data_IF_323121233278
#
_entry.id   IF_323121233278
#
_cell.length_a   1.000
_cell.length_b   1.000
_cell.length_c   1.000
_cell.angle_alpha   90.00
_cell.angle_beta   90.00
_cell.angle_gamma   90.00
#
_symmetry.space_group_name_H-M   'P 1'
#
loop_
_entity.id
_entity.type
_entity.pdbx_description
1 polymer ?
#
# COMPACT_ATOMS: atom_id res chain seq x y z
N UNK A 1 47.35 -49.31 2.01
CA UNK A 1 46.62 -49.94 1.27
C UNK A 1 45.60 -48.84 0.27
N UNK A 2 46.20 -48.18 -0.67
CA UNK A 2 46.10 -48.46 -2.50
C UNK A 2 44.37 -48.69 -2.58
N UNK A 3 43.65 -48.34 -3.62
CA UNK A 3 44.30 -48.02 -5.12
C UNK A 3 43.09 -46.62 -5.19
N UNK A 4 43.26 -45.93 -5.74
CA UNK A 4 42.45 -44.93 -7.05
C UNK A 4 42.46 -46.01 -8.46
N UNK A 5 41.34 -45.02 -9.39
CA UNK A 5 41.55 -45.16 -10.67
C UNK A 5 41.04 -44.04 -11.56
N UNK A 6 41.19 -43.02 -12.63
CA UNK A 6 41.07 -42.75 -13.54
C UNK A 6 41.61 -43.39 -14.70
N UNK A 7 41.01 -42.53 -16.13
CA UNK A 7 40.41 -42.93 -16.77
C UNK A 7 41.05 -43.75 -18.43
N UNK A 8 40.48 -43.76 -19.38
CA UNK A 8 41.44 -43.08 -20.99
C UNK A 8 40.05 -42.72 -21.95
N UNK A 9 40.43 -42.24 -23.05
CA UNK A 9 40.53 -41.38 -23.75
C UNK A 9 39.67 -40.51 -25.25
N UNK A 10 39.84 -39.53 -25.27
CA UNK A 10 39.83 -38.59 -26.62
C UNK A 10 39.31 -39.01 -27.66
N UNK A 11 38.24 -38.00 -28.61
CA UNK A 11 38.38 -37.97 -29.92
C UNK A 11 38.15 -36.20 -30.14
N UNK A 12 38.43 -35.61 -31.16
CA UNK A 12 39.30 -34.85 -31.68
C UNK A 12 38.41 -34.54 -32.82
N UNK A 13 38.75 -33.07 -33.37
CA UNK A 13 38.54 -32.57 -34.88
C UNK A 13 37.06 -32.06 -34.77
N UNK A 14 36.49 -30.81 -35.75
CA UNK A 14 36.98 -29.68 -36.01
C UNK A 14 36.30 -28.92 -36.48
N UNK A 15 36.20 -27.34 -36.89
CA UNK A 15 35.63 -26.73 -37.18
C UNK A 15 35.18 -26.64 -38.58
N UNK A 16 34.26 -25.82 -39.33
CA UNK A 16 34.58 -25.14 -40.26
C UNK A 16 33.50 -23.72 -40.37
N UNK A 17 34.42 -22.64 -40.06
CA UNK A 17 33.75 -21.50 -40.84
C UNK A 17 33.15 -21.43 -42.35
N UNK A 18 32.08 -20.99 -42.48
CA UNK A 18 31.86 -19.55 -43.46
C UNK A 18 30.47 -19.21 -43.88
N UNK A 19 30.36 -17.96 -43.45
CA UNK A 19 29.36 -16.70 -44.45
C UNK A 19 28.54 -17.10 -45.37
N UNK A 20 27.11 -17.04 -45.11
CA UNK A 20 26.41 -16.34 -46.16
C UNK A 20 25.51 -15.60 -45.61
N UNK A 21 24.98 -14.42 -46.40
CA UNK A 21 24.14 -13.28 -45.78
C UNK A 21 22.96 -13.77 -46.56
N UNK A 22 21.34 -13.29 -45.72
CA UNK A 22 20.89 -12.07 -46.95
C UNK A 22 20.70 -10.90 -45.68
N UNK A 23 20.36 -10.14 -46.74
CA UNK A 23 19.44 -8.17 -46.10
C UNK A 23 18.02 -8.28 -46.18
N UNK A 24 17.34 -8.10 -45.40
CA UNK A 24 16.12 -7.17 -45.69
C UNK A 24 15.35 -6.74 -44.04
N UNK A 25 15.72 -6.17 -43.18
CA UNK A 25 14.95 -4.47 -43.34
C UNK A 25 14.07 -4.79 -42.60
N UNK A 26 13.36 -3.30 -41.81
CA UNK A 26 12.02 -2.75 -41.43
C UNK A 26 12.17 -3.57 -40.01
N UNK A 27 11.31 -3.43 -39.04
CA UNK A 27 11.29 -2.20 -38.36
C UNK A 27 11.44 -1.91 -36.82
N UNK A 28 12.45 -1.41 -35.72
CA UNK A 28 11.97 -1.29 -34.50
C UNK A 28 10.96 -0.60 -33.85
N UNK A 29 9.63 -1.39 -33.01
CA UNK A 29 8.91 -0.93 -32.61
C UNK A 29 9.15 -0.19 -30.88
N UNK A 30 9.24 1.22 -31.05
CA UNK A 30 9.29 1.86 -30.29
C UNK A 30 8.65 1.68 -28.81
N UNK A 31 9.16 1.27 -27.71
CA UNK A 31 8.72 1.29 -26.50
C UNK A 31 9.24 2.44 -25.64
N UNK A 32 8.33 3.18 -25.79
CA UNK A 32 8.23 4.45 -24.84
C UNK A 32 8.17 4.35 -23.53
N UNK A 33 9.43 3.86 -23.12
CA UNK A 33 9.89 4.38 -22.07
C UNK A 33 9.77 5.83 -21.26
N UNK A 34 8.15 5.79 -20.53
CA UNK A 34 7.72 7.17 -19.79
C UNK A 34 9.20 7.10 -18.37
N UNK A 35 9.49 8.61 -18.55
CA UNK A 35 10.92 8.71 -17.41
C UNK A 35 9.59 8.68 -15.92
N UNK A 36 10.17 8.34 -15.15
CA UNK A 36 10.45 7.85 -14.19
C UNK A 36 10.76 9.76 -13.66
N UNK A 37 10.46 10.57 -13.30
CA UNK A 37 10.85 11.40 -12.79
C UNK A 37 11.59 11.45 -11.37
N UNK A 38 12.40 11.25 -11.09
CA UNK A 38 13.05 11.63 -10.51
C UNK A 38 13.75 13.27 -10.33
N UNK A 39 13.52 13.66 -9.03
CA UNK A 39 14.06 15.01 -8.80
C UNK A 39 15.37 14.01 -8.43
N UNK A 40 16.81 14.96 -8.90
CA UNK A 40 18.10 14.12 -9.03
C UNK A 40 18.74 15.80 -8.56
N UNK A 41 19.15 16.09 -6.73
CA UNK A 41 19.83 17.35 -6.38
C UNK A 41 21.37 16.77 -6.92
N UNK A 42 21.92 17.81 -7.96
CA UNK A 42 23.38 17.42 -8.32
C UNK A 42 24.30 17.22 -6.89
N UNK A 43 24.82 16.32 -6.52
CA UNK A 43 26.29 16.33 -5.85
C UNK A 43 27.36 15.75 -6.67
N UNK A 44 28.56 15.89 -7.17
CA UNK A 44 29.97 15.95 -7.32
C UNK A 44 30.31 14.52 -5.93
N UNK A 45 30.28 13.43 -6.71
CA UNK A 45 31.09 12.36 -6.38
C UNK A 45 30.77 10.64 -6.55
N UNK A 46 30.60 10.53 -7.57
CA UNK A 46 31.01 8.45 -7.59
C UNK A 46 30.37 7.83 -7.21
N UNK A 47 29.00 7.71 -6.10
CA UNK A 47 27.90 6.92 -5.52
C UNK A 47 26.40 7.55 -5.73
N UNK A 48 25.64 7.19 -7.15
CA UNK A 48 24.59 7.56 -6.64
C UNK A 48 23.96 6.83 -5.41
N UNK A 49 23.67 7.50 -4.21
CA UNK A 49 22.61 7.02 -3.12
C UNK A 49 21.61 7.17 -3.77
N UNK A 50 20.61 5.83 -3.74
CA UNK A 50 19.10 5.80 -3.97
C UNK A 50 18.14 6.53 -2.33
N UNK A 51 17.97 7.85 -2.37
CA UNK A 51 17.58 8.32 -1.37
C UNK A 51 15.87 7.89 -1.52
N UNK A 52 15.88 6.74 -1.12
CA UNK A 52 14.01 6.59 -0.86
C UNK A 52 13.84 7.41 -0.24
N UNK A 53 12.88 8.45 0.25
CA UNK A 53 11.57 8.55 0.90
C UNK A 53 10.85 7.59 1.68
N UNK A 54 10.74 7.37 3.00
CA UNK A 54 9.65 6.33 3.41
C UNK A 54 8.13 6.46 3.12
N UNK A 55 7.26 5.52 3.19
CA UNK A 55 6.28 5.51 2.79
C UNK A 55 5.83 5.25 4.69
N UNK A 56 4.49 6.10 5.03
CA UNK A 56 3.64 6.18 5.65
C UNK A 56 2.66 5.49 6.02
N UNK A 57 2.33 3.99 6.34
CA UNK A 57 0.87 3.82 5.83
C UNK A 57 0.29 3.88 7.32
N UNK A 58 -0.67 4.53 7.86
CA UNK A 58 -1.86 4.67 8.54
C UNK A 58 -3.12 4.27 8.86
N UNK A 59 -3.31 3.36 9.62
CA UNK A 59 -4.57 2.21 8.93
C UNK A 59 -5.40 3.25 10.61
N UNK A 60 -6.44 3.69 9.96
CA UNK A 60 -7.70 4.65 11.18
C UNK A 60 -8.20 3.67 11.94
N UNK A 61 -8.76 3.89 13.33
CA UNK A 61 -9.15 3.26 14.20
C UNK A 61 -9.97 3.81 15.53
N UNK A 62 -10.21 2.72 16.24
CA UNK A 62 -10.00 2.60 18.14
C UNK A 62 -9.17 2.25 18.30
N UNK A 63 -8.60 2.33 19.63
CA UNK A 63 -8.09 1.58 20.01
C UNK A 63 -8.67 0.56 21.78
N UNK A 64 -9.03 -0.76 21.72
CA UNK A 64 -8.62 -1.64 22.62
C UNK A 64 -9.91 -2.54 22.19
N UNK A 65 -10.40 -3.30 23.19
CA UNK A 65 -11.39 -4.91 22.57
C UNK A 65 -12.37 -4.86 21.99
N UNK A 66 -13.06 -3.56 22.90
CA UNK A 66 -13.86 -3.55 22.45
C UNK A 66 -14.47 -2.90 21.11
N UNK A 67 -13.38 -1.96 20.36
CA UNK A 67 -13.40 -1.76 19.05
C UNK A 67 -12.80 -2.71 17.78
N UNK A 68 -12.59 -4.02 18.36
CA UNK A 68 -12.15 -4.88 17.35
C UNK A 68 -13.16 -5.68 16.63
N UNK A 69 -12.83 -5.66 15.40
CA UNK A 69 -13.83 -6.28 14.66
C UNK A 69 -14.48 -5.50 14.05
N UNK A 70 -15.29 -4.45 14.97
CA UNK A 70 -16.22 -3.13 14.38
C UNK A 70 -16.08 -2.66 12.69
N UNK A 71 -16.99 -1.76 12.21
CA UNK A 71 -16.72 -1.65 11.11
C UNK A 71 -15.81 -0.45 10.83
N UNK A 72 -15.72 0.40 12.18
CA UNK A 72 -14.56 2.00 11.91
C UNK A 72 -13.47 1.36 12.28
N UNK A 73 -13.20 0.04 12.33
CA UNK A 73 -12.01 -0.62 12.80
C UNK A 73 -11.26 -1.27 11.71
N UNK A 74 -11.58 -1.16 10.53
CA UNK A 74 -11.34 -1.80 9.24
C UNK A 74 -10.08 -1.26 9.05
N UNK A 75 -9.81 0.25 8.83
CA UNK A 75 -8.26 0.58 8.85
C UNK A 75 -7.45 -0.06 9.60
N UNK A 76 -7.21 -0.60 10.78
CA UNK A 76 -6.31 -0.86 11.45
C UNK A 76 -6.31 -2.75 10.95
N UNK A 77 -7.44 -3.20 10.68
CA UNK A 77 -7.04 -4.66 10.16
C UNK A 77 -6.46 -4.77 8.96
N UNK A 78 -6.85 -3.62 7.77
CA UNK A 78 -5.57 -3.63 7.00
C UNK A 78 -4.00 -3.48 7.46
N UNK A 79 -4.09 -2.73 8.24
CA UNK A 79 -2.35 -2.54 8.74
C UNK A 79 -1.94 -4.06 9.21
N UNK A 80 -2.94 -4.36 10.30
CA UNK A 80 -2.44 -5.79 10.80
C UNK A 80 -2.55 -6.87 9.71
N UNK A 81 -3.17 -6.81 8.70
CA UNK A 81 -2.87 -7.63 7.16
C UNK A 81 -1.59 -7.44 6.28
N UNK A 82 -0.82 -6.39 6.06
CA UNK A 82 0.45 -5.62 5.62
C UNK A 82 1.15 -6.29 6.64
N UNK A 83 1.55 -6.16 8.11
CA UNK A 83 1.97 -6.21 9.12
C UNK A 83 2.69 -7.84 9.57
N UNK A 84 1.62 -8.68 8.89
CA UNK A 84 1.47 -10.00 8.64
C UNK A 84 2.14 -10.49 7.31
N UNK A 85 1.64 -9.83 6.44
CA UNK A 85 1.89 -10.33 4.78
C UNK A 85 3.48 -9.63 4.65
N UNK A 86 4.25 -8.76 5.35
CA UNK A 86 5.44 -8.32 5.40
C UNK A 86 6.39 -8.44 6.01
N UNK A 87 5.99 -9.04 7.18
CA UNK A 87 6.70 -9.87 8.52
C UNK A 87 6.92 -8.83 9.07
N UNK A 88 6.38 -7.43 9.04
CA UNK A 88 6.81 -6.12 10.13
C UNK A 88 6.45 -5.98 11.43
N UNK A 89 6.96 -6.59 12.57
CA UNK A 89 6.46 -6.26 13.50
C UNK A 89 6.22 -4.72 13.83
N UNK A 90 5.19 -4.76 14.21
CA UNK A 90 4.21 -3.52 15.51
C UNK A 90 4.84 -3.51 16.79
N UNK A 91 5.63 -3.25 17.52
CA UNK A 91 6.13 -3.28 18.55
C UNK A 91 6.28 -2.07 19.61
N UNK A 92 6.89 -0.89 18.96
CA UNK A 92 7.26 0.63 19.14
C UNK A 92 5.85 1.64 19.13
N UNK A 93 5.79 2.13 20.12
CA UNK A 93 4.98 2.93 20.60
C UNK A 93 5.61 4.71 20.30
N UNK A 94 5.07 5.60 19.48
CA UNK A 94 5.83 6.72 19.33
C UNK A 94 4.69 7.94 18.69
N UNK A 95 4.83 9.06 19.15
CA UNK A 95 3.81 9.80 18.70
C UNK A 95 2.18 9.34 18.78
N UNK A 96 1.98 8.67 20.59
CA UNK A 96 0.61 8.16 20.13
C UNK A 96 0.23 6.85 19.00
N UNK A 97 1.23 6.35 18.64
CA UNK A 97 0.78 5.27 17.64
C UNK A 97 1.78 4.33 18.29
N UNK A 98 1.13 3.35 17.49
CA UNK A 98 1.63 1.73 17.22
C UNK A 98 2.52 1.60 16.66
N UNK A 99 3.53 1.24 15.86
CA UNK A 99 3.93 1.28 14.90
C UNK A 99 5.00 -0.35 14.15
N UNK A 100 5.24 -0.25 13.06
CA UNK A 100 6.80 -1.26 12.71
C UNK A 100 6.69 -0.67 11.49
N UNK A 101 8.33 -0.70 12.01
CA UNK A 101 9.38 -0.33 10.72
C UNK A 101 9.76 -1.21 9.88
N UNK A 102 9.80 -1.47 8.63
CA UNK A 102 10.13 -2.54 7.96
C UNK A 102 10.10 -2.09 6.49
N UNK A 103 10.49 -3.01 5.18
CA UNK A 103 10.56 -2.42 3.53
C UNK A 103 9.02 -3.44 3.06
N UNK A 104 8.66 -2.85 2.13
CA UNK A 104 7.74 -3.83 0.34
C UNK A 104 8.71 -3.73 -0.64
N UNK A 105 9.45 -4.74 -0.78
CA UNK A 105 10.76 -4.82 -1.64
C UNK A 105 11.64 -3.54 -1.07
N UNK A 106 12.03 -3.01 -1.83
CA UNK A 106 13.09 -1.89 -1.37
C UNK A 106 13.13 -0.79 -1.02
N UNK A 107 11.58 -0.44 -0.45
CA UNK A 107 10.92 0.57 -0.16
C UNK A 107 10.97 0.48 0.99
N UNK A 108 11.60 1.72 2.34
CA UNK A 108 11.17 1.80 3.66
C UNK A 108 9.61 2.04 3.63
N UNK A 109 9.11 1.31 4.90
CA UNK A 109 7.48 1.48 5.26
C UNK A 109 7.53 1.78 6.30
N UNK A 110 6.71 2.82 6.74
CA UNK A 110 6.16 2.81 8.42
C UNK A 110 4.41 2.37 8.17
N UNK A 111 4.37 1.79 9.07
CA UNK A 111 2.79 1.18 9.77
C UNK A 111 2.71 1.98 11.03
N UNK A 112 1.68 2.41 10.54
CA UNK A 112 0.93 2.82 12.31
C UNK A 112 -0.46 2.68 12.56
N UNK A 113 -0.84 2.45 13.78
CA UNK A 113 -2.24 2.30 14.28
C UNK A 113 -1.98 3.48 15.16
N UNK A 114 -2.84 4.59 15.02
CA UNK A 114 -3.24 5.50 16.08
C UNK A 114 -3.87 5.07 17.60
N UNK A 115 -3.24 5.43 18.73
CA UNK A 115 -3.47 4.68 19.88
C UNK A 115 -4.54 6.01 20.41
N UNK A 116 -4.80 7.06 19.77
CA UNK A 116 -5.70 7.71 20.09
C UNK A 116 -7.35 7.76 19.52
N UNK A 117 -7.99 8.02 20.17
CA UNK A 117 -9.58 7.75 19.42
C UNK A 117 -9.46 8.19 18.05
N UNK A 118 -10.42 8.02 17.51
CA UNK A 118 -10.94 7.97 15.90
C UNK A 118 -10.47 10.20 15.50
N UNK A 119 -11.68 10.58 16.18
CA UNK A 119 -11.97 11.66 16.12
C UNK A 119 -10.39 12.54 16.61
N UNK A 120 -9.28 12.47 17.03
CA UNK A 120 -7.69 12.58 17.51
C UNK A 120 -6.73 11.56 17.03
N UNK A 121 -7.02 11.22 15.45
CA UNK A 121 -6.12 10.34 14.98
C UNK A 121 -4.96 11.39 14.37
N UNK A 122 -5.24 11.94 13.97
CA UNK A 122 -4.26 13.82 13.48
C UNK A 122 -3.25 13.89 14.32
N UNK A 123 -3.48 14.02 16.00
CA UNK A 123 -2.39 13.91 16.67
C UNK A 123 -1.50 13.41 16.62
N UNK A 124 -1.33 12.25 15.99
CA UNK A 124 -0.58 10.72 15.92
C UNK A 124 0.11 11.05 14.35
N UNK A 125 -1.02 10.71 13.31
CA UNK A 125 -0.03 11.55 12.62
C UNK A 125 0.68 12.46 11.85
N UNK A 126 0.46 13.62 12.18
CA UNK A 126 0.84 14.77 12.33
C UNK A 126 2.42 14.77 12.96
N UNK A 127 2.86 14.21 14.05
CA UNK A 127 3.95 14.28 14.50
C UNK A 127 4.84 13.40 14.07
N UNK A 128 4.27 11.84 13.54
CA UNK A 128 4.76 10.73 12.63
C UNK A 128 5.51 11.75 11.43
N UNK A 129 4.41 11.94 10.78
CA UNK A 129 5.19 12.74 9.52
C UNK A 129 6.23 13.51 9.37
N UNK A 130 6.06 14.82 10.66
CA UNK A 130 7.12 15.52 11.13
C UNK A 130 8.45 14.65 11.39
N UNK A 131 8.49 14.19 12.38
CA UNK A 131 9.26 13.17 12.79
C UNK A 131 10.44 12.48 11.69
N UNK A 132 9.81 11.97 10.80
CA UNK A 132 10.29 11.16 9.63
C UNK A 132 10.55 11.89 8.52
N UNK A 133 10.07 13.17 8.50
CA UNK A 133 10.00 14.08 7.45
C UNK A 133 9.80 13.45 6.85
N UNK A 134 8.34 12.62 6.56
CA UNK A 134 7.81 12.22 5.35
C UNK A 134 6.76 13.11 4.71
N UNK A 135 7.36 13.28 3.09
CA UNK A 135 6.55 13.89 2.32
C UNK A 135 4.57 13.76 2.20
N UNK A 136 3.92 14.98 2.04
CA UNK A 136 2.63 14.52 2.14
C UNK A 136 1.71 13.06 0.92
N UNK A 137 2.70 13.25 -0.15
CA UNK A 137 2.12 12.49 -1.30
C UNK A 137 2.84 10.84 -0.73
N UNK A 138 3.46 10.61 -0.07
CA UNK A 138 3.69 9.27 0.90
C UNK A 138 3.30 9.13 2.23
N UNK A 139 2.16 9.64 2.77
CA UNK A 139 1.38 9.43 3.93
C UNK A 139 0.26 8.80 2.94
N UNK A 140 -0.29 7.32 3.21
CA UNK A 140 -1.06 7.06 2.87
C UNK A 140 -2.48 6.27 3.96
N UNK A 141 -3.54 7.16 4.19
CA UNK A 141 -4.76 7.02 4.91
C UNK A 141 -5.03 5.23 4.85
N UNK A 142 -5.45 4.93 5.71
CA UNK A 142 -6.41 3.35 5.45
C UNK A 142 -7.75 4.08 6.29
N UNK A 143 -9.05 3.81 5.50
CA UNK A 143 -10.06 4.27 6.64
C UNK A 143 -11.87 3.42 5.88
N UNK A 144 -12.66 3.72 7.04
CA UNK A 144 -13.94 3.16 6.35
C UNK A 144 -14.54 3.81 5.90
N UNK A 145 -15.14 3.47 4.76
CA UNK A 145 -15.67 4.50 3.86
C UNK A 145 -17.64 4.25 3.60
N UNK A 146 -18.19 4.79 4.25
CA UNK A 146 -20.19 4.19 4.05
C UNK A 146 -20.21 4.25 2.15
N UNK A 147 -20.12 5.34 1.54
CA UNK A 147 -20.43 5.48 0.40
C UNK A 147 -19.39 4.52 -0.36
N UNK A 148 -19.23 3.86 -0.33
CA UNK A 148 -18.53 2.71 -0.85
C UNK A 148 -19.58 1.23 -0.40
N UNK A 149 -19.57 0.44 -1.60
CA UNK A 149 -20.38 -0.76 -1.02
C UNK A 149 -19.24 -1.69 -0.48
N UNK A 150 -19.85 -2.39 0.56
CA UNK A 150 -19.13 -3.77 1.96
C UNK A 150 -18.46 -4.03 0.98
N UNK A 151 -16.86 -4.28 1.24
CA UNK A 151 -16.22 -4.73 0.71
C UNK A 151 -15.35 -4.27 -0.48
N UNK A 152 -15.56 -2.85 -1.06
CA UNK A 152 -15.11 -2.60 -2.36
C UNK A 152 -14.03 -1.18 -2.13
N UNK A 153 -12.87 -1.49 -2.32
CA UNK A 153 -12.06 -0.56 -2.14
C UNK A 153 -11.55 -0.11 -3.39
N UNK A 154 -10.84 1.60 -2.66
CA UNK A 154 -10.64 2.71 -3.42
C UNK A 154 -9.37 3.23 -3.12
N UNK A 155 -8.32 3.40 -4.50
CA UNK A 155 -7.64 4.44 -3.84
C UNK A 155 -7.48 5.17 -4.96
N UNK A 156 -7.38 6.61 -3.82
CA UNK A 156 -7.47 7.82 -4.80
C UNK A 156 -6.02 8.39 -4.50
N UNK A 157 -5.47 9.41 -5.11
CA UNK A 157 -4.09 10.58 -4.74
C UNK A 157 -4.30 11.34 -3.49
N UNK A 158 -5.66 11.88 -3.91
CA UNK A 158 -6.04 13.41 -2.93
C UNK A 158 -7.13 12.76 -2.44
N UNK A 159 -7.95 14.04 -2.11
CA UNK A 159 -9.42 13.68 -1.47
C UNK A 159 -9.72 15.05 -0.34
N UNK A 160 -11.30 15.14 -0.24
CA UNK A 160 -11.83 15.42 0.78
C UNK A 160 -12.19 14.24 2.06
N UNK A 161 -12.14 15.08 3.39
CA UNK A 161 -12.69 14.06 4.39
C UNK A 161 -13.85 13.64 4.36
N UNK A 162 -14.85 13.82 3.30
CA UNK A 162 -16.20 13.45 3.11
C UNK A 162 -17.32 13.62 4.82
N UNK A 163 -17.38 12.65 5.69
CA UNK A 163 -18.22 12.80 6.53
C UNK A 163 -16.96 12.10 7.88
N UNK A 164 -16.00 11.59 7.45
CA UNK A 164 -14.97 10.26 8.46
C UNK A 164 -14.28 11.54 9.11
N UNK A 165 -14.97 11.55 10.52
CA UNK A 165 -13.92 12.56 11.35
C UNK A 165 -12.62 12.28 11.68
N UNK A 166 -12.04 10.88 11.45
CA UNK A 166 -10.79 10.91 11.48
C UNK A 166 -9.72 11.21 10.79
N UNK A 167 -10.06 11.27 9.10
CA UNK A 167 -9.97 11.76 7.97
C UNK A 167 -9.90 13.68 8.45
N UNK A 168 -11.27 13.88 8.95
CA UNK A 168 -11.02 15.46 9.11
C UNK A 168 -9.81 16.11 10.24
N UNK A 169 -9.53 14.87 11.22
CA UNK A 169 -8.97 15.69 11.95
C UNK A 169 -6.70 15.54 11.52
N UNK A 170 -7.45 14.54 11.01
CA UNK A 170 -5.79 14.02 9.89
C UNK A 170 -5.30 15.45 9.12
N UNK A 171 -6.57 15.79 8.48
CA UNK A 171 -6.05 17.00 7.61
C UNK A 171 -5.89 18.16 8.54
N UNK A 172 -6.74 18.48 9.34
CA UNK A 172 -5.83 19.69 10.43
C UNK A 172 -4.68 19.57 10.70
N UNK A 173 -4.13 18.08 11.26
CA UNK A 173 -2.89 18.32 11.92
C UNK A 173 -2.15 17.89 10.79
N UNK A 174 -2.36 18.03 9.19
CA UNK A 174 -1.28 18.54 8.39
C UNK A 174 -1.57 19.50 7.63
N UNK A 175 -1.47 20.85 8.22
CA UNK A 175 -1.63 22.19 7.64
C UNK A 175 -3.03 22.52 6.37
N UNK A 176 -4.29 21.49 7.20
CA UNK A 176 -5.47 21.32 6.28
C UNK A 176 -5.06 20.76 5.02
N UNK A 177 -4.02 20.54 4.43
CA UNK A 177 -3.83 19.83 2.94
C UNK A 177 -4.65 18.53 3.09
N UNK A 178 -4.83 18.35 1.67
CA UNK A 178 -5.63 17.22 0.76
C UNK A 178 -4.66 16.21 -0.06
N UNK A 179 -3.27 16.89 -0.06
CA UNK A 179 -2.87 16.30 -1.27
C UNK A 179 -1.53 15.11 -0.67
N UNK A 180 -2.31 14.12 -0.22
CA UNK A 180 -2.15 13.25 0.28
C UNK A 180 -3.06 11.74 0.16
N UNK A 181 -2.36 10.51 -0.46
CA UNK A 181 -3.16 9.49 -0.83
C UNK A 181 -3.71 8.42 0.18
N UNK A 182 -4.79 7.83 -0.36
CA UNK A 182 -5.85 7.21 0.62
C UNK A 182 -6.55 6.12 0.22
N UNK A 183 -6.70 4.81 0.73
CA UNK A 183 -7.02 3.84 0.46
C UNK A 183 -8.76 3.42 1.60
N UNK A 184 -9.76 4.00 0.42
CA UNK A 184 -11.10 4.04 1.19
C UNK A 184 -11.52 2.30 1.14
N UNK A 185 -12.10 1.90 2.52
CA UNK A 185 -11.93 0.53 2.29
C UNK A 185 -14.06 0.58 2.56
N UNK A 186 -14.68 -0.01 1.74
CA UNK A 186 -16.26 0.22 1.88
C UNK A 186 -16.84 -0.55 2.50
N UNK A 187 -17.49 -0.26 3.85
CA UNK A 187 -18.47 -0.77 4.97
C UNK A 187 -20.38 -0.85 4.03
N UNK A 188 -20.28 -0.12 3.09
CA UNK A 188 -21.90 0.56 2.98
C UNK A 188 -22.35 0.96 3.76
N UNK A 189 -24.24 1.62 3.79
CA UNK A 189 -24.44 2.46 4.11
C UNK A 189 -25.31 1.67 5.59
N UNK A 190 -25.94 2.71 6.63
CA UNK A 190 -26.62 2.35 7.47
C UNK A 190 -28.00 2.00 6.99
N UNK A 191 -28.54 0.33 7.21
CA UNK A 191 -30.06 0.11 6.91
C UNK A 191 -30.85 0.92 7.22
N UNK A 192 -31.75 1.66 6.51
CA UNK A 192 -33.23 2.92 7.40
C UNK A 192 -32.70 3.93 7.62
N UNK A 193 -33.14 4.34 9.09
CA UNK A 193 -32.90 5.32 9.86
C UNK A 193 -32.10 5.14 11.54
N UNK A 194 -31.14 3.48 10.92
CA UNK A 194 -30.34 3.38 11.75
C UNK A 194 -28.85 4.59 12.25
N UNK A 195 -28.86 4.87 12.98
CA UNK A 195 -28.01 6.04 13.78
C UNK A 195 -26.35 5.54 13.09
N UNK A 196 -25.81 6.47 12.62
CA UNK A 196 -24.23 6.08 12.26
C UNK A 196 -23.41 5.60 12.89
N UNK A 197 -23.65 6.69 14.43
CA UNK A 197 -22.41 5.98 14.93
C UNK A 197 -22.44 4.91 15.47
N UNK A 198 -23.74 3.80 15.97
CA UNK A 198 -23.95 2.83 16.06
C UNK A 198 -23.70 2.04 15.23
N UNK A 199 -23.89 2.52 13.61
CA UNK A 199 -23.29 1.31 12.44
C UNK A 199 -22.39 0.90 12.50
N UNK A 200 -21.62 2.27 12.32
CA UNK A 200 -19.96 2.20 12.57
C UNK A 200 -19.15 1.61 13.90
N UNK A 201 -19.72 1.14 14.84
CA UNK A 201 -19.28 0.73 16.19
C UNK A 201 -19.60 -1.05 16.35
N UNK A 202 -20.18 -1.25 15.21
CA UNK A 202 -21.49 -2.45 15.24
C UNK A 202 -20.44 -3.56 14.35
N UNK A 203 -19.98 -4.82 14.92
CA UNK A 203 -19.04 -5.83 14.00
C UNK A 203 -20.33 -6.12 12.63
N UNK A 204 -18.93 -6.74 11.81
CA UNK A 204 -20.04 -7.23 10.37
C UNK A 204 -20.51 -8.48 10.49
N UNK A 205 -21.81 -8.85 9.75
CA UNK A 205 -22.24 -9.79 9.52
C UNK A 205 -21.42 -10.92 9.11
N UNK A 206 -21.87 -12.00 8.98
CA UNK A 206 -21.02 -13.48 8.60
C UNK A 206 -20.57 -12.90 6.89
N UNK A 207 -21.65 -12.92 6.28
CA UNK A 207 -21.61 -12.61 5.21
C UNK A 207 -20.58 -11.22 4.94
N UNK A 208 -21.01 -9.92 5.24
CA UNK A 208 -20.45 -8.83 4.89
C UNK A 208 -18.49 -9.08 5.04
N UNK A 209 -18.27 -10.02 6.45
CA UNK A 209 -16.80 -10.14 7.27
C UNK A 209 -16.12 -11.16 5.95
N UNK A 210 -16.70 -12.33 5.46
CA UNK A 210 -15.74 -12.69 4.02
C UNK A 210 -15.67 -11.56 2.97
N UNK A 211 -16.24 -10.39 2.67
CA UNK A 211 -16.80 -10.03 1.48
C UNK A 211 -15.07 -8.84 1.98
N UNK A 212 -15.32 -8.76 3.35
CA UNK A 212 -13.77 -7.40 4.22
C UNK A 212 -13.01 -8.60 4.01
N UNK A 213 -12.72 -10.03 4.39
CA UNK A 213 -11.59 -10.50 4.91
C UNK A 213 -10.85 -10.72 3.17
N UNK A 214 -11.38 -10.35 1.64
CA UNK A 214 -11.72 -10.65 0.82
C UNK A 214 -10.93 -9.35 0.64
N UNK A 215 -11.26 -8.34 1.07
CA UNK A 215 -10.64 -7.08 0.75
C UNK A 215 -9.84 -6.66 1.57
N UNK A 216 -9.16 -6.99 2.56
CA UNK A 216 -7.92 -7.15 3.63
C UNK A 216 -6.81 -7.56 2.66
N UNK A 217 -6.95 -8.33 1.92
CA UNK A 217 -5.94 -9.14 0.96
C UNK A 217 -5.80 -8.30 0.02
N UNK A 218 -7.17 -7.89 -0.47
CA UNK A 218 -6.79 -6.84 -1.70
C UNK A 218 -5.97 -5.76 -1.96
N UNK A 219 -6.41 -5.67 -0.42
CA UNK A 219 -5.74 -4.20 0.06
C UNK A 219 -3.90 -4.00 0.55
N UNK A 220 -3.94 -5.23 1.11
CA UNK A 220 -2.40 -5.56 1.51
C UNK A 220 -1.58 -5.59 -0.45
N UNK A 221 -2.02 -6.07 -1.66
CA UNK A 221 -1.88 -5.90 -2.76
C UNK A 221 -2.10 -4.68 -3.37
N UNK A 222 -3.10 -4.07 -3.30
CA UNK A 222 -3.14 -2.24 -3.57
C UNK A 222 -1.83 -1.53 -2.56
N UNK A 223 -1.60 -1.90 -1.71
CA UNK A 223 -0.93 -1.11 -0.73
C UNK A 223 0.89 -1.17 -1.52
N UNK A 224 1.00 -2.74 -1.90
CA UNK A 224 2.24 -2.94 -2.61
C UNK A 224 2.57 -2.39 -3.83
N UNK A 225 1.41 -2.34 -4.31
CA UNK A 225 1.55 -1.78 -6.01
C UNK A 225 1.86 -0.42 -6.00
N UNK A 226 1.23 0.43 -4.92
CA UNK A 226 1.06 2.14 -4.93
C UNK A 226 2.48 2.04 -4.27
N UNK A 227 3.20 1.44 -3.15
CA UNK A 227 4.41 2.09 -2.47
C UNK A 227 5.77 2.30 -4.03
N UNK A 228 5.08 0.78 -4.38
CA UNK A 228 6.43 0.20 -5.73
C UNK A 228 6.40 0.76 -6.77
N UNK A 229 4.98 1.68 -7.34
CA UNK A 229 4.84 1.86 -8.32
C UNK A 229 4.33 3.01 -8.69
N UNK A 230 3.74 3.71 -7.27
CA UNK A 230 3.14 4.91 -7.13
C UNK A 230 1.71 4.77 -8.00
N UNK A 231 0.96 5.80 -8.16
CA UNK A 231 0.35 5.93 -9.10
C UNK A 231 -0.15 5.79 -10.39
N UNK A 232 -0.10 4.65 -10.82
CA UNK A 232 -0.07 4.09 -12.22
C UNK A 232 -1.15 3.84 -12.75
N UNK A 233 -1.39 3.10 -14.12
CA UNK A 233 -2.28 2.30 -14.87
C UNK A 233 -2.79 1.06 -13.77
N UNK A 234 -2.13 0.65 -12.97
CA UNK A 234 -2.28 -0.59 -12.14
C UNK A 234 -3.09 -0.01 -11.21
N UNK A 235 -3.19 0.76 -10.28
CA UNK A 235 -4.00 1.50 -9.71
C UNK A 235 -5.32 1.83 -10.20
N UNK A 236 -5.34 2.70 -10.92
CA UNK A 236 -6.80 3.11 -12.14
C UNK A 236 -7.32 1.57 -12.39
N UNK A 237 -6.84 0.10 -12.95
CA UNK A 237 -7.27 -0.68 -13.46
C UNK A 237 -8.22 -1.15 -12.33
N UNK A 238 -7.52 -1.50 -11.15
CA UNK A 238 -7.42 -1.90 -10.12
C UNK A 238 -8.81 -0.98 -8.93
N UNK A 239 -8.79 -0.02 -9.06
CA UNK A 239 -10.39 0.84 -8.75
C UNK A 239 -11.34 0.38 -9.99
N UNK A 240 -11.39 0.37 -11.29
CA UNK A 240 -11.92 -0.20 -12.68
C UNK A 240 -12.78 -1.59 -11.75
N UNK A 241 -11.74 -2.67 -11.34
CA UNK A 241 -11.83 -3.59 -10.65
C UNK A 241 -12.76 -3.83 -9.41
N UNK A 242 -12.66 -3.02 -9.00
CA UNK A 242 -13.53 -2.73 -7.68
C UNK A 242 -14.72 -2.56 -7.63
N UNK A 243 -15.23 -1.51 -8.78
CA UNK A 243 -16.11 -0.97 -9.79
C UNK A 243 -17.08 -2.29 -10.18
N UNK A 244 -16.11 -3.09 -10.67
CA UNK A 244 -16.95 -3.70 -11.49
C UNK A 244 -17.58 -4.95 -10.60
N UNK A 245 -16.63 -5.58 -9.27
CA UNK A 245 -16.88 -6.31 -8.40
C UNK A 245 -18.38 -6.15 -7.58
N UNK A 246 -18.54 -4.88 -7.39
CA UNK A 246 -20.44 -4.49 -6.98
C UNK A 246 -21.28 -4.98 -7.76
N UNK A 247 -20.87 -5.10 -9.32
CA UNK A 247 -22.35 -5.46 -10.32
C UNK A 247 -22.39 -6.91 -9.73
N UNK A 248 -21.47 -7.45 -9.78
CA UNK A 248 -21.58 -9.26 -9.76
C UNK A 248 -22.23 -10.36 -8.61
N UNK A 249 -22.62 -9.20 -7.58
CA UNK A 249 -23.64 -9.35 -6.09
C UNK A 249 -25.01 -8.91 -6.40
#
# INVERSE_FOLDING_TARGET
MLHAASPPPGFCLSFPRNLHRPRDSTEPSVRARSPVCCSVPETKNGATKLEYTPWVVVGLGNPGSKYHGTRHNVGFEVIDSISKAEGIRMNTIQSKALIGIGSIGDVPILLAKPQTYMNFSGESVGPLAAYYQVPLRHILLVYDEMSLPNGVLRLQPKGGHGYHNGLKNVMGHLDGSREFPRLSIGIGNPPGNMDVKAFLLQKFSSVERKQIDTSLEQGVEAVRTLVLNGFNNHVYRFNLGQKYKYHKV
#
